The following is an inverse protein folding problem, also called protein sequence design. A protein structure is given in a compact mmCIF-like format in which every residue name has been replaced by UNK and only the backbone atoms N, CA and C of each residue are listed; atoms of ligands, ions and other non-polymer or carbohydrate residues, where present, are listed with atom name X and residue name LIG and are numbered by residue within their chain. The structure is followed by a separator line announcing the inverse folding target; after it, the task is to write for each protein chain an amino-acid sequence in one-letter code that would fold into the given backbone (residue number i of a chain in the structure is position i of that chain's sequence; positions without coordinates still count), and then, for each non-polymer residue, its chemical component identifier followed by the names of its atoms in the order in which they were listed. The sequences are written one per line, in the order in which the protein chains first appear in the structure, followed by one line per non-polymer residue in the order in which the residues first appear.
data_IF_107274751847
#
_entry.id   IF_107274751847
#
_cell.length_a   1.000
_cell.length_b   1.000
_cell.length_c   1.000
_cell.angle_alpha   90.00
_cell.angle_beta   90.00
_cell.angle_gamma   90.00
#
_symmetry.space_group_name_H-M   'P 1'
#
loop_
_entity.id
_entity.type
_entity.pdbx_description
1 polymer ?
#
# COMPACT_ATOMS: atom_id res chain seq x y z
N UNK A 1 10.08 10.21 4.56
CA UNK A 1 9.55 9.89 5.62
C UNK A 1 8.70 8.30 5.63
N UNK A 2 8.45 7.84 6.59
CA UNK A 2 8.23 6.51 6.60
C UNK A 2 6.99 6.55 7.51
N UNK A 3 5.51 6.19 6.88
CA UNK A 3 4.45 5.93 7.61
C UNK A 3 3.59 4.55 7.30
N UNK A 4 2.76 4.33 8.53
CA UNK A 4 2.57 2.89 8.12
C UNK A 4 0.35 2.79 8.45
N UNK A 5 0.14 2.21 6.96
CA UNK A 5 -1.69 1.86 6.77
C UNK A 5 -1.62 0.66 7.04
N UNK A 6 -3.15 0.48 7.21
CA UNK A 6 -4.08 -0.95 7.41
C UNK A 6 -4.67 -0.92 6.42
N UNK A 7 -4.67 -1.67 5.90
CA UNK A 7 -5.20 -2.57 4.27
C UNK A 7 -6.56 -3.70 4.79
N UNK A 8 -7.43 -2.50 5.26
CA UNK A 8 -8.41 -3.17 5.65
C UNK A 8 -9.38 -3.66 4.25
N UNK A 9 -9.67 -5.48 4.76
CA UNK A 9 -10.20 -5.95 3.19
C UNK A 9 -9.16 -6.89 2.92
N UNK A 10 -8.11 -6.83 3.25
CA UNK A 10 -6.86 -7.20 2.33
C UNK A 10 -6.88 -8.99 2.66
N UNK A 11 -7.54 -10.26 2.35
CA UNK A 11 -8.39 -11.26 2.60
C UNK A 11 -7.16 -12.46 1.61
N UNK A 12 -6.17 -11.89 0.83
CA UNK A 12 -5.59 -12.80 -0.53
C UNK A 12 -4.11 -12.51 -0.42
N UNK A 13 -3.47 -13.51 0.07
CA UNK A 13 -2.02 -13.14 0.31
C UNK A 13 -1.21 -12.41 -1.46
N UNK A 14 -1.46 -13.14 -2.26
CA UNK A 14 -1.44 -13.28 -3.73
C UNK A 14 -1.55 -11.06 -4.26
N UNK A 15 -2.73 -11.37 -3.80
CA UNK A 15 -3.35 -10.14 -4.11
C UNK A 15 -2.30 -8.64 -3.12
N UNK A 16 -2.10 -9.17 -1.69
CA UNK A 16 -0.80 -8.46 -0.73
C UNK A 16 0.36 -7.98 -1.78
N UNK A 17 0.95 -9.28 -2.01
CA UNK A 17 2.03 -9.07 -3.23
C UNK A 17 1.91 -8.52 -4.04
N UNK A 18 0.91 -8.79 -4.89
CA UNK A 18 0.82 -7.63 -6.27
C UNK A 18 0.22 -6.14 -6.08
N UNK A 19 -0.03 -5.77 -4.77
CA UNK A 19 0.07 -4.69 -3.90
C UNK A 19 1.29 -3.93 -3.82
N UNK A 20 1.99 -4.53 -3.02
CA UNK A 20 3.73 -4.80 -2.68
C UNK A 20 4.47 -4.02 -4.12
N UNK A 21 4.42 -5.03 -4.80
CA UNK A 21 5.43 -5.01 -6.18
C UNK A 21 5.03 -3.95 -6.67
N UNK A 22 3.29 -3.44 -7.20
CA UNK A 22 3.22 -2.43 -7.67
C UNK A 22 3.43 -1.24 -7.61
N UNK A 23 3.15 -0.95 -5.97
CA UNK A 23 3.36 0.26 -4.92
C UNK A 23 4.98 0.60 -5.41
N UNK A 24 5.94 -0.64 -5.38
CA UNK A 24 7.50 0.15 -5.42
C UNK A 24 7.70 0.62 -5.98
N UNK A 25 7.02 0.08 -7.67
CA UNK A 25 7.04 0.41 -8.77
C UNK A 25 6.96 2.20 -8.88
N UNK A 26 5.89 2.69 -8.24
CA UNK A 26 5.35 4.52 -8.11
C UNK A 26 6.44 5.08 -7.95
N UNK A 27 6.59 6.09 -8.33
CA UNK A 27 7.47 7.19 -8.36
C UNK A 27 7.29 7.78 -7.69
N UNK A 28 8.85 8.09 -6.90
CA UNK A 28 8.46 8.91 -5.26
C UNK A 28 8.54 7.98 -4.40
N UNK A 29 8.02 6.64 -4.57
CA UNK A 29 8.12 5.40 -3.61
C UNK A 29 9.90 5.17 -3.45
N UNK A 30 10.20 5.04 -2.03
CA UNK A 30 11.88 4.78 -1.52
C UNK A 30 11.94 3.50 -1.06
N UNK A 31 10.83 2.84 -0.38
CA UNK A 31 10.17 1.41 -0.44
C UNK A 31 8.70 1.29 0.22
N UNK A 32 8.50 0.19 -0.28
CA UNK A 32 7.47 -0.50 0.61
C UNK A 32 7.28 -1.54 1.27
N UNK A 33 6.54 -2.06 2.28
CA UNK A 33 6.58 -3.58 2.71
C UNK A 33 4.51 -3.93 2.97
N UNK A 34 4.33 -4.94 2.82
CA UNK A 34 2.94 -5.33 2.69
C UNK A 34 3.26 -6.36 3.56
N UNK A 35 2.71 -6.60 5.36
CA UNK A 35 2.54 -7.68 5.65
C UNK A 35 1.30 -8.23 5.59
N UNK A 36 1.17 -9.00 4.88
CA UNK A 36 -0.26 -9.85 4.82
C UNK A 36 -1.03 -10.33 6.29
N UNK A 37 0.05 -10.59 6.58
CA UNK A 37 -0.35 -11.27 8.45
C UNK A 37 -1.13 -10.63 8.97
N UNK A 38 -1.00 -8.98 9.39
CA UNK A 38 -1.28 -8.14 9.93
C UNK A 38 -1.88 -7.22 9.43
N UNK A 39 -2.67 -7.15 8.18
CA UNK A 39 -2.92 -6.31 7.23
C UNK A 39 -1.95 -4.94 7.13
N UNK A 40 -0.66 -5.06 7.45
CA UNK A 40 -0.28 -3.64 7.42
C UNK A 40 1.01 -3.22 6.30
N UNK A 41 0.69 -1.78 5.89
CA UNK A 41 1.45 -1.68 4.91
C UNK A 41 2.65 -0.41 5.23
N UNK A 42 3.82 -0.62 5.22
CA UNK A 42 4.57 0.14 5.78
C UNK A 42 5.14 1.03 4.02
N UNK A 43 4.65 2.59 4.28
CA UNK A 43 5.52 3.35 2.93
C UNK A 43 6.45 4.10 3.78
N UNK A 44 7.73 3.89 2.23
CA UNK A 44 8.76 5.37 2.67
C UNK A 44 8.83 6.05 1.35
N UNK A 45 8.38 7.63 1.76
CA UNK A 45 8.44 8.63 0.47
C UNK A 45 9.31 9.42 1.04
N UNK A 46 9.81 10.39 0.17
CA UNK A 46 10.22 12.32 0.28
C UNK A 46 8.45 13.12 -0.13
N UNK A 47 7.74 12.32 -0.52
CA UNK A 47 6.58 13.25 -1.10
C UNK A 47 4.81 12.65 -0.38
N UNK A 48 5.01 12.10 0.39
CA UNK A 48 4.19 11.68 0.87
C UNK A 48 2.33 11.47 0.70
N UNK A 49 2.49 12.82 0.75
CA UNK A 49 1.11 13.10 0.30
C UNK A 49 0.53 12.54 -1.22
N UNK A 50 1.81 13.00 -1.93
CA UNK A 50 1.06 12.83 -3.70
C UNK A 50 1.25 11.28 -3.75
N UNK A 51 1.96 10.48 -3.08
CA UNK A 51 2.23 9.47 -2.85
C UNK A 51 0.98 8.19 -2.46
N UNK A 52 0.45 8.83 -1.70
CA UNK A 52 -0.12 8.03 -0.58
C UNK A 52 -1.80 8.32 -1.96
N UNK A 53 -1.94 9.24 -2.41
CA UNK A 53 -3.35 9.41 -3.06
C UNK A 53 -3.21 8.65 -4.64
N UNK A 54 -1.84 8.43 -5.27
CA UNK A 54 -1.06 7.14 -6.17
C UNK A 54 -1.75 5.75 -5.66
N UNK A 55 -0.85 5.91 -4.67
CA UNK A 55 -1.69 4.17 -3.69
C UNK A 55 -2.73 3.94 -4.04
N UNK A 56 -3.71 4.93 -2.80
CA UNK A 56 -5.06 4.48 -2.78
C UNK A 56 -5.49 3.95 -4.18
N UNK A 57 -5.34 4.50 -5.33
CA UNK A 57 -5.60 4.19 -6.62
C UNK A 57 -5.32 2.78 -7.01
N UNK A 58 -4.29 2.56 -7.00
CA UNK A 58 -3.55 1.58 -7.40
C UNK A 58 -4.45 0.02 -6.37
N UNK A 59 -4.40 0.73 -5.40
CA UNK A 59 -5.12 -0.56 -4.40
C UNK A 59 -6.07 -1.00 -4.79
N UNK A 60 -7.13 0.09 -5.10
CA UNK A 60 -8.40 -0.07 -5.61
C UNK A 60 -8.58 -0.41 -6.67
N UNK A 61 -7.66 -0.47 -7.55
CA UNK A 61 -7.24 -0.71 -8.75
C UNK A 61 -7.41 -2.54 -8.62
N UNK A 62 -6.53 -3.07 -7.89
CA UNK A 62 -5.78 -4.41 -7.53
C UNK A 62 -7.12 -5.08 -6.63
N UNK A 63 -7.84 -4.76 -5.60
CA UNK A 63 -8.56 -4.88 -4.70
C UNK A 63 -9.49 -4.05 -4.73
N UNK A 64 -11.00 -3.88 -5.11
CA UNK A 64 -11.77 -2.65 -4.72
C UNK A 64 -12.08 -2.85 -3.33
N UNK A 65 -12.27 -4.10 -2.51
CA UNK A 65 -12.71 -4.60 -1.49
C UNK A 65 -11.95 -3.75 -0.48
N UNK A 66 -10.34 -3.51 -0.69
CA UNK A 66 -9.73 -2.93 0.33
C UNK A 66 -9.73 -1.16 0.38
N UNK A 67 -9.49 -1.24 1.90
CA UNK A 67 -9.76 -0.02 2.18
C UNK A 67 -8.15 0.54 2.91
N UNK A 68 -7.82 1.27 2.40
CA UNK A 68 -6.32 1.95 3.21
C UNK A 68 -6.64 2.80 4.13
N UNK A 69 -6.45 2.73 5.63
CA UNK A 69 -6.62 3.44 6.43
C UNK A 69 -5.47 3.90 7.47
N UNK A 70 -5.12 4.82 7.71
CA UNK A 70 -3.77 5.63 9.06
C UNK A 70 -3.66 4.63 9.88
N UNK A 71 -2.67 3.94 10.22
CA UNK A 71 -3.04 2.73 11.45
C UNK A 71 -2.23 3.06 12.12
#
# INVERSE_FOLDING_TARGET
MKKVFKLEGLNCAHCASKIEEKVGKLEGVKSVMVNFMTTKMTLESENMEEVVEKVKKLVNEVEPDVNMVKA
#
